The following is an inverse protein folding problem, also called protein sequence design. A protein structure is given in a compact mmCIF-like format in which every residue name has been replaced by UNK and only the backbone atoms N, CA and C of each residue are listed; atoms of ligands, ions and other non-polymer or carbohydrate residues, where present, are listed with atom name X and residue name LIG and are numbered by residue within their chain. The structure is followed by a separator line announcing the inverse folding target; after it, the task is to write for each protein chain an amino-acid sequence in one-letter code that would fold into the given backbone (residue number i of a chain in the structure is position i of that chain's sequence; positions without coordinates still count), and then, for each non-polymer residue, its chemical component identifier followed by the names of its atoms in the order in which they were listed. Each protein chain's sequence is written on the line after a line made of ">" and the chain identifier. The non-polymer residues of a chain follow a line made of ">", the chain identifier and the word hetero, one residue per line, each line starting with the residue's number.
data_IF_303770702923
#
_entry.id   IF_303770702923
#
_cell.length_a   1.000
_cell.length_b   1.000
_cell.length_c   1.000
_cell.angle_alpha   90.00
_cell.angle_beta   90.00
_cell.angle_gamma   90.00
#
_symmetry.space_group_name_H-M   'P 1'
#
loop_
_entity.id
_entity.type
_entity.pdbx_description
1 polymer ?
#
# COMPACT_ATOMS: atom_id res chain seq x y z
N UNK A 1 -49.02 -0.20 -35.81
CA UNK A 1 -49.06 -0.02 -34.46
C UNK A 1 -49.19 -0.98 -33.80
N UNK A 2 -50.99 -1.42 -33.54
CA UNK A 2 -51.73 -2.27 -32.61
C UNK A 2 -50.81 -3.89 -32.86
N UNK A 3 -50.39 -3.92 -33.63
CA UNK A 3 -49.64 -5.79 -33.48
C UNK A 3 -48.46 -5.29 -33.20
N UNK A 4 -47.95 -4.44 -33.05
CA UNK A 4 -46.66 -4.15 -31.59
C UNK A 4 -46.68 -4.24 -30.67
N UNK A 5 -47.81 -3.92 -30.13
CA UNK A 5 -48.15 -3.55 -28.65
C UNK A 5 -48.46 -5.17 -28.49
N UNK A 6 -49.18 -5.85 -29.04
CA UNK A 6 -49.23 -7.42 -28.98
C UNK A 6 -47.95 -8.61 -28.92
N UNK A 7 -46.98 -7.94 -29.60
CA UNK A 7 -46.05 -8.77 -29.58
C UNK A 7 -44.47 -8.52 -28.85
N UNK A 8 -44.85 -7.22 -28.02
CA UNK A 8 -43.81 -6.64 -27.44
C UNK A 8 -43.61 -7.29 -25.94
N UNK A 9 -42.80 -6.97 -25.50
CA UNK A 9 -42.21 -7.30 -24.19
C UNK A 9 -41.68 -6.24 -23.45
N UNK A 10 -42.07 -5.87 -21.80
CA UNK A 10 -41.53 -5.24 -21.10
C UNK A 10 -40.63 -5.22 -20.58
N UNK A 11 -39.38 -4.80 -20.83
CA UNK A 11 -37.82 -4.91 -20.49
C UNK A 11 -37.26 -3.78 -19.55
N UNK A 12 -36.72 -4.11 -18.63
CA UNK A 12 -36.58 -3.04 -17.54
C UNK A 12 -34.99 -3.45 -17.50
N UNK A 13 -33.80 -2.47 -17.46
CA UNK A 13 -32.98 -2.26 -17.21
C UNK A 13 -32.72 -1.26 -15.76
N UNK A 14 -31.75 -2.08 -15.29
CA UNK A 14 -31.09 -1.58 -13.61
C UNK A 14 -29.65 -1.61 -13.47
N UNK A 15 -28.96 -0.71 -13.77
CA UNK A 15 -27.38 -0.17 -13.48
C UNK A 15 -27.18 0.26 -11.97
N UNK A 16 -25.67 -0.60 -11.77
CA UNK A 16 -25.43 0.24 -11.18
C UNK A 16 -24.07 1.08 -11.41
N UNK A 17 -23.75 2.09 -11.58
CA UNK A 17 -24.47 3.13 -11.06
C UNK A 17 -25.81 3.74 -11.53
N UNK A 18 -26.43 3.99 -11.34
CA UNK A 18 -28.22 4.39 -11.60
C UNK A 18 -28.06 5.55 -12.50
N UNK A 19 -26.88 6.11 -12.26
CA UNK A 19 -26.69 7.38 -13.61
C UNK A 19 -26.38 6.70 -15.06
N UNK A 20 -25.89 5.30 -15.17
CA UNK A 20 -25.23 5.32 -16.41
C UNK A 20 -26.63 5.29 -17.52
N UNK A 21 -25.73 6.09 -18.61
CA UNK A 21 -26.90 6.44 -19.71
C UNK A 21 -26.51 4.89 -21.05
N UNK A 22 -27.94 4.65 -20.97
CA UNK A 22 -28.17 3.39 -21.95
C UNK A 22 -28.33 3.29 -23.56
N UNK A 23 -28.15 2.60 -24.11
CA UNK A 23 -28.44 3.09 -25.30
C UNK A 23 -28.39 1.21 -25.67
N UNK A 24 -30.03 1.20 -26.31
CA UNK A 24 -30.13 -0.24 -26.87
C UNK A 24 -30.25 -0.08 -28.41
N UNK A 25 -29.59 -1.00 -29.04
CA UNK A 25 -29.31 -1.12 -30.75
C UNK A 25 -29.76 -2.33 -31.34
N UNK A 26 -30.24 -2.59 -32.37
CA UNK A 26 -30.84 -3.48 -32.97
C UNK A 26 -31.89 -4.50 -33.42
N UNK A 27 -32.87 -3.19 -33.04
CA UNK A 27 -34.30 -3.61 -33.37
C UNK A 27 -34.74 -1.71 -33.54
N UNK A 28 -36.78 -2.01 -32.97
CA UNK A 28 -37.54 -1.09 -33.26
C UNK A 28 -37.74 -1.13 -31.24
N UNK A 29 -37.51 -0.14 -31.01
CA UNK A 29 -38.15 -0.04 -29.17
C UNK A 29 -38.95 1.53 -29.04
N UNK A 30 -39.57 1.08 -28.05
CA UNK A 30 -40.54 2.23 -27.67
C UNK A 30 -40.19 2.84 -26.13
N UNK A 31 -39.94 3.87 -26.00
CA UNK A 31 -39.63 3.94 -24.27
C UNK A 31 -41.18 4.38 -23.62
N UNK A 32 -41.57 3.85 -22.63
CA UNK A 32 -42.64 4.23 -21.50
C UNK A 32 -42.70 3.66 -20.51
N UNK A 33 -42.67 4.59 -19.22
CA UNK A 33 -42.95 4.37 -17.68
C UNK A 33 -41.73 3.76 -17.30
N UNK A 34 -40.32 4.32 -18.13
CA UNK A 34 -39.51 3.30 -17.57
C UNK A 34 -39.14 2.15 -17.78
N UNK A 35 -39.59 1.89 -18.75
CA UNK A 35 -39.59 0.40 -19.18
C UNK A 35 -39.39 0.82 -20.95
N UNK A 36 -39.00 -0.36 -21.39
CA UNK A 36 -38.43 -0.31 -23.13
C UNK A 36 -39.47 -1.65 -23.54
N UNK A 37 -39.95 -1.29 -24.43
CA UNK A 37 -41.21 -2.37 -24.87
C UNK A 37 -40.12 -2.72 -26.17
N UNK A 38 -39.47 -4.14 -26.24
CA UNK A 38 -38.52 -4.51 -27.17
C UNK A 38 -39.33 -5.90 -27.49
N UNK A 39 -39.63 -6.11 -29.17
CA UNK A 39 -39.61 -7.80 -29.22
C UNK A 39 -38.66 -8.77 -28.82
N UNK A 40 -38.78 -9.99 -28.82
CA UNK A 40 -37.96 -11.07 -28.96
C UNK A 40 -36.96 -11.01 -29.90
N UNK A 41 -35.79 -11.36 -28.90
CA UNK A 41 -34.60 -11.18 -30.38
C UNK A 41 -33.02 -10.68 -29.73
N UNK A 42 -32.21 -10.47 -30.45
CA UNK A 42 -30.86 -9.88 -29.94
C UNK A 42 -30.79 -8.68 -29.96
N UNK A 43 -30.31 -7.86 -28.79
CA UNK A 43 -30.09 -6.82 -28.76
C UNK A 43 -28.73 -6.44 -28.54
N UNK A 44 -27.69 -5.22 -28.81
CA UNK A 44 -27.07 -4.91 -28.39
C UNK A 44 -27.17 -3.49 -27.41
N UNK A 45 -26.49 -3.97 -26.30
CA UNK A 45 -27.24 -2.89 -24.86
C UNK A 45 -25.51 -2.07 -25.08
N UNK A 46 -25.37 -1.35 -25.03
CA UNK A 46 -24.37 -0.31 -24.72
C UNK A 46 -24.44 0.97 -23.23
N UNK A 47 -23.64 0.91 -22.39
CA UNK A 47 -23.47 1.79 -21.42
C UNK A 47 -22.69 2.31 -20.69
N UNK A 48 -22.76 3.76 -20.48
CA UNK A 48 -21.59 4.35 -20.08
C UNK A 48 -21.80 5.46 -18.50
N UNK A 49 -21.13 5.23 -17.50
CA UNK A 49 -21.10 6.86 -16.72
C UNK A 49 -19.64 7.17 -16.63
N UNK A 50 -19.65 8.51 -15.80
CA UNK A 50 -18.62 9.59 -15.72
C UNK A 50 -17.80 8.36 -14.88
N UNK A 51 -16.60 7.84 -14.61
CA UNK A 51 -15.46 7.69 -13.73
C UNK A 51 -15.81 5.76 -13.73
N UNK A 52 -16.65 4.98 -14.94
CA UNK A 52 -16.57 3.68 -15.08
C UNK A 52 -16.36 3.73 -16.66
N UNK A 53 -15.70 2.22 -16.97
CA UNK A 53 -15.59 1.60 -18.11
C UNK A 53 -16.78 1.68 -18.50
N UNK A 54 -16.95 1.47 -20.12
CA UNK A 54 -18.05 1.67 -20.97
C UNK A 54 -17.96 0.30 -21.11
N UNK A 55 -19.64 -0.46 -20.80
CA UNK A 55 -19.81 -1.59 -20.88
C UNK A 55 -21.04 -1.54 -22.51
N UNK A 56 -20.49 -3.00 -23.16
CA UNK A 56 -21.08 -3.15 -24.38
C UNK A 56 -21.04 -4.57 -24.46
N UNK A 57 -22.44 -5.02 -24.67
CA UNK A 57 -22.88 -6.55 -24.83
C UNK A 57 -24.01 -6.93 -25.04
N UNK A 58 -23.97 -8.28 -25.84
CA UNK A 58 -25.45 -8.95 -26.80
C UNK A 58 -26.41 -9.00 -25.40
N UNK A 59 -27.75 -8.57 -25.59
CA UNK A 59 -28.32 -9.12 -24.72
C UNK A 59 -29.85 -9.95 -25.23
N UNK A 60 -30.16 -10.63 -24.71
CA UNK A 60 -31.75 -11.50 -25.49
C UNK A 60 -32.86 -12.16 -24.76
N UNK A 61 -33.44 -10.83 -25.43
CA UNK A 61 -34.89 -10.72 -25.03
C UNK A 61 -35.38 -11.86 -25.48
N UNK A 62 -36.29 -12.32 -24.57
CA UNK A 62 -37.01 -14.34 -24.65
C UNK A 62 -38.63 -14.06 -24.80
N UNK A 63 -39.42 -14.72 -24.59
CA UNK A 63 -40.69 -14.97 -24.73
C UNK A 63 -41.24 -14.26 -23.26
N UNK A 64 -41.03 -14.16 -22.48
CA UNK A 64 -41.50 -13.74 -21.02
C UNK A 64 -41.99 -12.09 -21.18
N UNK A 65 -43.35 -11.93 -20.83
CA UNK A 65 -43.56 -10.87 -21.11
C UNK A 65 -42.63 -9.46 -20.27
N UNK A 66 -42.50 -9.75 -18.81
CA UNK A 66 -41.94 -8.84 -18.30
C UNK A 66 -40.25 -9.23 -17.83
N UNK A 67 -39.38 -8.41 -17.95
CA UNK A 67 -37.76 -9.03 -17.90
C UNK A 67 -37.49 -7.62 -17.57
N UNK A 68 -36.16 -8.22 -16.48
CA UNK A 68 -35.35 -7.32 -15.71
C UNK A 68 -33.84 -7.97 -16.23
N UNK A 69 -33.01 -7.00 -16.83
CA UNK A 69 -31.56 -7.20 -16.54
C UNK A 69 -31.33 -5.96 -15.88
N UNK A 70 -29.95 -6.83 -14.96
CA UNK A 70 -29.45 -6.06 -14.23
C UNK A 70 -27.70 -5.66 -14.09
N UNK A 71 -27.03 -4.56 -14.42
CA UNK A 71 -25.50 -4.68 -15.00
C UNK A 71 -25.01 -4.18 -13.55
N UNK A 72 -23.61 -4.40 -13.25
CA UNK A 72 -22.93 -3.47 -12.96
C UNK A 72 -21.98 -3.02 -13.67
N UNK A 73 -21.16 -1.40 -13.89
CA UNK A 73 -20.31 -0.73 -14.34
C UNK A 73 -19.12 -1.12 -13.39
N UNK A 74 -17.92 -1.25 -14.00
CA UNK A 74 -17.08 -1.41 -13.65
C UNK A 74 -16.00 -0.27 -13.35
N UNK A 75 -15.83 0.35 -12.44
CA UNK A 75 -15.17 1.61 -11.66
C UNK A 75 -13.42 1.63 -12.55
N UNK A 76 -13.81 2.56 -13.14
CA UNK A 76 -12.21 3.12 -13.59
C UNK A 76 -11.15 3.00 -11.87
N UNK A 77 -10.08 3.25 -12.17
CA UNK A 77 -9.13 3.42 -11.16
C UNK A 77 -8.87 4.70 -10.32
N UNK A 78 -8.48 4.26 -9.48
CA UNK A 78 -8.88 5.83 -8.50
C UNK A 78 -7.03 6.35 -9.01
N UNK A 79 -6.42 7.16 -8.66
CA UNK A 79 -5.47 8.16 -8.43
C UNK A 79 -5.09 8.39 -7.47
N UNK A 80 -4.02 7.89 -6.60
CA UNK A 80 -3.40 7.47 -5.55
C UNK A 80 -1.92 7.79 -5.12
N UNK A 81 -2.26 9.08 -4.44
CA UNK A 81 -0.49 9.67 -4.32
C UNK A 81 0.27 8.97 -2.82
N UNK A 82 1.05 8.57 -2.98
CA UNK A 82 1.90 7.82 -1.73
C UNK A 82 3.00 8.95 -0.98
N UNK A 83 2.75 9.41 -0.17
CA UNK A 83 3.90 9.48 0.65
C UNK A 83 4.59 8.96 1.56
N UNK A 84 5.45 9.21 2.05
CA UNK A 84 5.95 8.99 3.30
C UNK A 84 7.02 10.10 4.06
N UNK A 85 7.30 9.65 5.65
CA UNK A 85 8.18 10.54 6.44
C UNK A 85 9.06 9.79 7.21
N UNK A 86 10.66 9.51 6.96
CA UNK A 86 11.18 10.44 5.98
C UNK A 86 10.77 9.71 4.69
N UNK A 87 11.20 10.73 3.12
CA UNK A 87 10.75 10.47 1.72
C UNK A 87 11.71 9.59 1.29
N UNK A 88 11.56 8.89 0.33
CA UNK A 88 12.24 7.37 -0.37
C UNK A 88 11.93 6.31 -0.07
N UNK A 89 10.69 5.78 0.93
CA UNK A 89 10.11 4.85 1.17
C UNK A 89 9.98 3.78 0.03
N UNK A 90 9.89 2.64 -0.63
CA UNK A 90 9.78 2.03 -1.71
C UNK A 90 8.65 0.98 -1.42
N UNK A 91 7.40 1.46 -2.04
CA UNK A 91 6.04 0.85 -2.02
C UNK A 91 5.74 -0.50 -2.68
N UNK A 92 5.22 -1.55 -1.54
CA UNK A 92 4.91 -2.50 -2.49
C UNK A 92 3.42 -2.73 -2.27
N UNK A 93 2.71 -3.45 -3.28
CA UNK A 93 1.39 -3.87 -3.20
C UNK A 93 1.85 -5.61 -4.07
N UNK A 94 0.76 -6.23 -3.23
CA UNK A 94 1.04 -7.85 -3.48
C UNK A 94 2.47 -8.22 -3.98
N UNK A 95 3.28 -8.09 -3.20
CA UNK A 95 4.75 -8.54 -3.22
C UNK A 95 5.80 -7.92 -4.70
N UNK A 96 4.99 -6.82 -5.14
CA UNK A 96 5.37 -6.11 -6.22
C UNK A 96 5.47 -4.58 -5.79
N UNK A 97 7.21 -4.25 -6.18
CA UNK A 97 7.34 -2.88 -6.39
C UNK A 97 6.23 -1.98 -6.77
N UNK A 98 5.48 -1.43 -6.61
CA UNK A 98 4.67 -0.20 -7.68
C UNK A 98 5.17 1.31 -7.52
N UNK A 99 6.68 1.71 -6.99
CA UNK A 99 6.98 3.03 -6.92
C UNK A 99 8.09 3.54 -5.60
N UNK A 100 8.63 4.55 -5.65
CA UNK A 100 9.31 5.27 -4.36
C UNK A 100 8.65 6.82 -4.08
N UNK A 101 8.33 6.90 -2.79
CA UNK A 101 7.96 8.06 -2.41
C UNK A 101 8.50 9.48 -2.39
N UNK A 102 7.70 10.35 -2.72
CA UNK A 102 6.43 10.82 -3.42
C UNK A 102 6.45 10.69 -4.89
N UNK A 103 5.32 9.86 -4.64
CA UNK A 103 4.80 9.53 -6.67
C UNK A 103 2.97 9.23 -6.39
N UNK A 104 2.96 9.31 -7.56
CA UNK A 104 1.17 8.72 -7.68
C UNK A 104 1.09 8.03 -8.85
N UNK A 105 -0.05 7.26 -8.41
CA UNK A 105 -0.08 5.49 -9.47
C UNK A 105 -1.58 5.68 -9.55
N UNK A 106 -2.18 5.00 -10.72
CA UNK A 106 -3.64 4.37 -10.75
C UNK A 106 -3.45 3.47 -10.25
N UNK A 107 -4.46 3.46 -9.15
CA UNK A 107 -5.12 1.78 -8.32
C UNK A 107 -5.96 1.06 -8.60
N UNK A 108 -6.39 -0.12 -9.14
CA UNK A 108 -7.99 0.10 -9.06
C UNK A 108 -8.35 0.09 -7.95
N UNK A 109 -9.74 -0.34 -8.10
CA UNK A 109 -10.70 0.29 -6.98
C UNK A 109 -11.09 -1.00 -6.16
N UNK A 110 -11.29 -0.66 -4.74
CA UNK A 110 -11.61 -2.11 -4.19
C UNK A 110 -10.78 -1.67 -2.73
N UNK A 111 -10.23 -3.04 -1.69
CA UNK A 111 -9.45 -2.70 -0.76
C UNK A 111 -7.88 -3.35 -1.77
N UNK A 112 -7.43 -2.48 -0.88
CA UNK A 112 -5.95 -2.86 -1.30
C UNK A 112 -4.90 -2.04 0.67
N UNK A 113 -3.84 -3.36 0.08
CA UNK A 113 -2.97 -3.00 1.21
C UNK A 113 -1.16 -2.62 0.48
N UNK A 114 -0.13 -1.57 1.40
CA UNK A 114 0.49 -1.52 0.72
C UNK A 114 1.47 -1.54 1.68
N UNK A 115 2.81 -1.82 0.95
CA UNK A 115 3.67 -1.93 2.58
C UNK A 115 5.04 -0.69 2.18
N UNK A 116 5.21 -0.03 3.17
CA UNK A 116 6.27 0.97 2.93
C UNK A 116 7.76 0.40 3.22
N UNK A 117 8.67 0.39 2.62
CA UNK A 117 10.09 -0.06 3.24
C UNK A 117 11.26 1.00 2.84
N UNK A 118 11.82 1.34 3.83
CA UNK A 118 13.01 2.34 3.60
C UNK A 118 14.05 1.30 4.26
N UNK A 119 15.29 1.87 3.98
CA UNK A 119 16.98 1.46 4.73
C UNK A 119 16.65 2.20 5.91
N UNK A 120 17.02 1.40 6.91
CA UNK A 120 17.16 1.61 8.49
C UNK A 120 15.90 2.25 9.29
N UNK A 121 14.71 1.63 8.81
CA UNK A 121 12.70 1.86 9.19
C UNK A 121 12.12 0.62 9.40
N UNK A 122 11.37 0.75 9.95
CA UNK A 122 10.46 -0.60 10.32
C UNK A 122 9.68 -0.56 9.38
N UNK A 123 9.23 -1.53 8.59
CA UNK A 123 8.35 -1.62 7.57
C UNK A 123 6.61 -1.04 7.87
N UNK A 124 6.29 -0.69 7.22
CA UNK A 124 4.86 0.16 7.65
C UNK A 124 3.65 -0.33 6.53
N UNK A 125 2.88 -0.84 7.27
CA UNK A 125 1.24 -1.42 6.52
C UNK A 125 0.25 -0.55 6.39
N UNK A 126 0.09 0.31 5.25
CA UNK A 126 -1.25 0.62 5.11
C UNK A 126 -2.22 0.02 4.59
N UNK A 127 -3.50 -0.34 5.07
CA UNK A 127 -4.54 -0.67 4.28
C UNK A 127 -5.73 0.26 3.88
N UNK A 128 -6.09 0.38 2.48
CA UNK A 128 -7.15 1.62 2.30
C UNK A 128 -8.27 0.91 1.18
N UNK A 129 -9.11 1.48 1.17
CA UNK A 129 -10.41 1.44 0.34
C UNK A 129 -10.44 2.29 -0.94
N UNK A 130 -9.70 2.03 -2.37
CA UNK A 130 -9.78 2.90 -2.92
C UNK A 130 -10.99 3.12 -3.64
N UNK A 131 -11.30 4.54 -3.72
CA UNK A 131 -12.85 4.85 -4.11
C UNK A 131 -12.91 4.51 -5.89
N UNK A 132 -11.88 4.15 -6.55
CA UNK A 132 -11.77 4.30 -8.31
C UNK A 132 -11.39 5.52 -8.72
N UNK A 133 -12.87 5.37 -9.81
CA UNK A 133 -13.31 6.39 -10.66
C UNK A 133 -12.34 7.99 -10.73
N UNK A 134 -11.48 7.79 -10.85
CA UNK A 134 -10.39 8.75 -11.32
C UNK A 134 -9.78 9.56 -9.89
N UNK A 135 -11.18 9.67 -9.17
CA UNK A 135 -10.77 10.05 -7.68
C UNK A 135 -8.98 10.07 -7.00
N UNK A 136 -9.30 11.28 -6.56
CA UNK A 136 -8.11 11.66 -5.78
C UNK A 136 -7.96 10.66 -4.46
N UNK A 137 -6.76 10.23 -4.32
CA UNK A 137 -6.53 10.19 -2.75
C UNK A 137 -4.99 9.82 -2.45
N UNK A 138 -4.56 10.34 -1.02
CA UNK A 138 -3.52 10.46 -0.71
C UNK A 138 -3.33 9.35 0.42
N UNK A 139 -1.97 8.91 0.32
CA UNK A 139 -1.70 7.27 1.51
C UNK A 139 -0.41 8.18 2.20
N UNK A 140 -0.02 8.45 3.44
CA UNK A 140 0.82 9.21 3.67
C UNK A 140 1.18 8.04 4.94
N UNK A 141 2.70 8.03 5.34
CA UNK A 141 3.40 7.11 5.97
C UNK A 141 4.19 7.30 7.01
N UNK A 142 4.11 7.90 8.32
CA UNK A 142 5.13 7.82 9.02
C UNK A 142 6.09 6.67 9.53
N UNK A 143 7.62 6.68 8.81
CA UNK A 143 7.83 5.36 9.43
C UNK A 143 8.65 5.40 10.69
N UNK A 144 8.72 4.40 11.21
CA UNK A 144 9.56 4.73 12.91
C UNK A 144 10.88 4.00 12.62
N UNK A 145 11.71 4.87 12.76
CA UNK A 145 13.67 4.08 13.09
C UNK A 145 13.65 2.64 13.49
N UNK A 146 14.06 2.19 12.38
CA UNK A 146 14.89 0.49 13.23
C UNK A 146 16.13 0.28 14.59
N UNK A 147 16.37 1.33 14.59
CA UNK A 147 17.88 1.77 15.38
C UNK A 147 17.76 2.11 17.22
N UNK A 148 18.16 2.39 18.10
CA UNK A 148 18.49 2.80 18.83
C UNK A 148 19.25 3.54 19.39
N UNK A 149 19.34 4.38 20.27
CA UNK A 149 20.80 5.25 20.76
C UNK A 149 21.43 4.01 22.05
N UNK A 150 22.42 3.66 22.08
CA UNK A 150 23.23 2.93 22.76
C UNK A 150 24.20 3.82 23.62
N UNK A 151 24.02 3.62 24.73
CA UNK A 151 25.35 4.61 25.50
C UNK A 151 26.19 3.82 26.02
N UNK A 152 27.55 3.57 25.66
CA UNK A 152 28.38 2.90 26.29
C UNK A 152 29.99 3.01 27.92
N UNK A 153 29.42 3.73 28.56
CA UNK A 153 29.96 4.18 29.83
C UNK A 153 31.23 3.02 29.71
N UNK A 154 32.37 3.92 29.66
CA UNK A 154 34.08 2.77 29.82
C UNK A 154 34.77 4.13 30.72
N UNK A 155 35.54 3.22 31.64
CA UNK A 155 36.85 3.81 32.32
C UNK A 155 38.20 2.69 31.74
N UNK A 156 39.55 3.48 31.24
CA UNK A 156 39.16 4.61 30.88
C UNK A 156 38.11 5.40 29.51
N UNK A 157 38.36 6.24 29.25
CA UNK A 157 37.01 6.81 28.45
C UNK A 157 37.24 7.11 27.04
N UNK A 158 36.79 7.29 25.84
CA UNK A 158 37.49 7.71 24.61
C UNK A 158 38.03 6.34 23.82
N UNK A 159 37.21 5.05 24.16
CA UNK A 159 37.47 3.98 23.58
C UNK A 159 36.88 3.79 22.07
N UNK A 160 37.31 3.43 21.17
CA UNK A 160 36.57 3.05 19.77
C UNK A 160 35.62 1.96 20.00
N UNK A 161 34.44 2.01 19.73
CA UNK A 161 33.27 1.21 19.71
C UNK A 161 33.28 0.58 18.02
N UNK A 162 33.46 -0.33 18.04
CA UNK A 162 32.89 -1.46 16.79
C UNK A 162 31.81 -2.22 17.45
N UNK A 163 30.92 -2.49 16.18
CA UNK A 163 29.42 -2.98 16.42
C UNK A 163 29.42 -4.42 15.52
N UNK A 164 29.28 -5.30 16.01
CA UNK A 164 29.66 -6.44 14.58
C UNK A 164 31.18 -6.32 14.01
N UNK A 165 32.02 -6.04 14.25
CA UNK A 165 33.33 -5.92 13.97
C UNK A 165 33.34 -4.88 13.58
N UNK A 166 32.20 -4.07 12.50
CA UNK A 166 32.64 -3.02 11.78
C UNK A 166 33.02 -1.54 13.13
N UNK A 167 33.77 -0.99 12.43
CA UNK A 167 34.21 0.05 13.23
C UNK A 167 33.19 1.56 13.12
N UNK A 168 32.86 2.00 14.03
CA UNK A 168 31.80 3.00 14.34
C UNK A 168 32.83 4.38 14.16
N UNK A 169 32.21 5.17 13.95
CA UNK A 169 32.66 6.65 13.92
C UNK A 169 32.83 7.41 15.60
N UNK A 170 32.37 6.35 16.71
CA UNK A 170 31.68 6.65 17.97
C UNK A 170 33.19 6.38 18.94
N UNK A 171 33.18 7.15 19.96
CA UNK A 171 34.16 6.71 21.19
C UNK A 171 33.25 6.81 22.38
N UNK A 172 33.43 5.88 22.89
CA UNK A 172 33.17 6.18 24.34
C UNK A 172 33.37 7.43 24.95
N UNK A 173 32.55 7.52 25.88
CA UNK A 173 31.15 7.08 26.84
C UNK A 173 30.01 7.70 26.08
N UNK A 174 30.02 8.24 24.86
CA UNK A 174 28.93 8.87 23.73
C UNK A 174 27.96 8.00 23.34
N UNK A 175 26.76 8.46 22.97
CA UNK A 175 25.53 7.51 21.90
C UNK A 175 25.93 7.09 20.14
N UNK A 176 26.34 5.75 20.25
CA UNK A 176 26.12 5.07 18.96
C UNK A 176 25.11 4.66 18.96
N UNK A 177 24.30 4.96 17.84
CA UNK A 177 23.22 4.49 17.03
C UNK A 177 23.13 2.83 16.62
N UNK A 178 22.48 1.81 16.86
CA UNK A 178 22.49 0.70 16.94
C UNK A 178 21.18 0.06 15.98
N UNK A 179 21.39 -0.26 15.10
CA UNK A 179 20.05 -1.18 14.52
C UNK A 179 19.39 -2.29 15.04
N UNK A 180 18.29 -2.15 15.75
CA UNK A 180 17.09 -3.03 16.10
C UNK A 180 17.89 -4.84 16.02
N UNK A 181 17.89 -5.55 16.77
CA UNK A 181 18.16 -7.06 16.62
C UNK A 181 19.57 -7.54 17.71
N UNK A 182 20.26 -8.51 17.65
CA UNK A 182 21.27 -9.02 18.49
C UNK A 182 22.27 -8.47 18.13
N UNK A 183 23.67 -7.42 18.58
CA UNK A 183 24.79 -6.91 17.65
C UNK A 183 25.69 -7.49 19.36
N UNK A 184 27.18 -7.36 18.03
CA UNK A 184 28.32 -7.69 19.01
C UNK A 184 28.79 -6.22 19.19
N UNK A 185 28.55 -5.57 20.67
CA UNK A 185 29.39 -4.57 21.04
C UNK A 185 30.55 -4.94 21.26
N UNK A 186 31.69 -4.37 20.88
CA UNK A 186 33.34 -4.82 20.92
C UNK A 186 33.65 -3.13 21.30
N UNK A 187 34.01 -2.71 22.38
CA UNK A 187 35.02 -1.82 23.00
C UNK A 187 36.82 -2.09 23.08
N UNK A 188 37.19 -0.77 22.27
CA UNK A 188 38.67 -1.19 22.35
C UNK A 188 39.64 0.20 22.38
N UNK A 189 41.23 0.23 23.54
CA UNK A 189 41.48 1.33 23.73
C UNK A 189 42.64 0.45 23.93
N UNK A 190 43.49 1.51 22.80
CA UNK A 190 45.36 1.27 23.13
C UNK A 190 45.59 0.83 24.56
N UNK A 191 46.83 -0.37 24.24
CA UNK A 191 47.00 -0.60 26.16
C UNK A 191 46.53 -1.17 26.73
N UNK A 192 44.80 -1.75 26.10
CA UNK A 192 43.70 -2.00 27.23
C UNK A 192 43.26 -3.50 26.60
N UNK A 193 42.80 -4.64 27.27
CA UNK A 193 42.22 -5.71 26.38
C UNK A 193 40.80 -4.84 26.16
N UNK A 194 40.57 -5.86 24.90
CA UNK A 194 39.07 -5.32 24.19
C UNK A 194 38.22 -6.30 24.92
N UNK A 195 36.88 -5.30 25.68
CA UNK A 195 35.82 -5.63 26.08
C UNK A 195 34.94 -6.26 24.87
N UNK A 196 34.21 -7.51 24.63
CA UNK A 196 32.85 -7.40 23.87
C UNK A 196 31.76 -8.31 24.50
N UNK A 197 30.55 -8.28 24.51
CA UNK A 197 29.46 -8.21 24.48
C UNK A 197 28.26 -8.50 23.54
N UNK A 198 27.23 -9.29 23.78
CA UNK A 198 26.03 -9.29 22.92
C UNK A 198 25.08 -8.43 23.49
N UNK A 199 24.65 -7.50 22.36
CA UNK A 199 23.52 -6.47 22.80
C UNK A 199 22.41 -6.44 22.58
N UNK A 200 21.36 -6.92 23.21
CA UNK A 200 19.99 -6.66 22.02
C UNK A 200 19.03 -5.12 22.12
N UNK A 201 18.90 -4.87 21.22
CA UNK A 201 18.41 -3.81 20.60
C UNK A 201 17.01 -3.90 20.52
N UNK A 202 16.07 -2.48 21.14
CA UNK A 202 14.35 -2.78 20.86
C UNK A 202 14.57 -1.30 19.81
N UNK A 203 14.09 -0.95 19.04
CA UNK A 203 14.01 0.22 18.05
C UNK A 203 13.50 1.23 19.18
N UNK A 204 13.59 2.63 18.58
CA UNK A 204 13.41 3.90 19.12
C UNK A 204 13.80 4.10 20.71
N UNK A 205 14.80 2.83 21.40
CA UNK A 205 14.89 2.48 22.64
C UNK A 205 16.37 3.63 22.79
N UNK A 206 16.46 3.83 23.93
CA UNK A 206 17.20 4.40 25.04
C UNK A 206 18.28 3.40 25.97
N UNK A 207 19.17 2.89 25.52
CA UNK A 207 19.86 1.89 25.91
C UNK A 207 21.40 2.38 26.77
N UNK A 208 21.07 2.29 27.84
CA UNK A 208 22.43 2.47 28.49
C UNK A 208 22.89 1.12 29.15
N UNK A 209 24.37 0.52 28.58
CA UNK A 209 25.02 -0.20 29.40
C UNK A 209 25.59 -0.04 30.83
N UNK A 210 25.65 -1.01 31.46
CA UNK A 210 26.57 -1.48 32.64
C UNK A 210 27.87 -0.78 32.13
N UNK A 211 28.77 0.18 33.18
CA UNK A 211 29.94 0.63 33.44
C UNK A 211 30.96 -0.03 33.09
N UNK A 212 31.73 -0.09 32.24
CA UNK A 212 32.41 -1.39 31.44
C UNK A 212 34.18 -1.02 31.91
N UNK A 213 34.87 -1.77 33.06
CA UNK A 213 36.24 -0.82 33.24
C UNK A 213 36.74 -2.30 32.21
N UNK A 214 38.06 -1.35 31.11
CA UNK A 214 38.65 -1.76 30.87
C UNK A 214 39.94 -2.22 31.08
N UNK A 215 40.46 -3.53 31.40
CA UNK A 215 41.94 -4.21 32.21
C UNK A 215 42.99 -3.72 31.19
N UNK A 216 44.30 -2.84 31.82
CA UNK A 216 45.23 -2.80 31.06
C UNK A 216 46.06 -4.06 30.15
N UNK A 217 46.59 -3.96 28.93
CA UNK A 217 46.92 -5.45 28.40
C UNK A 217 48.47 -5.67 29.40
N UNK A 218 48.69 -6.34 29.27
CA UNK A 218 49.80 -6.98 30.29
C UNK A 218 50.80 -7.41 29.31
N UNK A 219 51.81 -6.71 28.89
CA UNK A 219 53.09 -7.33 28.12
C UNK A 219 53.80 -8.44 28.76
N UNK A 220 53.22 -9.46 27.81
CA UNK A 220 54.23 -10.55 27.07
C UNK A 220 55.85 -10.51 26.89
N UNK A 221 56.36 -10.17 27.82
CA UNK A 221 58.13 -10.43 27.10
C UNK A 221 58.12 -11.53 27.25
#
# INVERSE_FOLDING_TARGET
>A
GLWFSFTAKSVRFVFEPESAEVVVSGGFELEALGYRLLREGTYELSAIATGYFPLKRPIAVGSKRNQTFSFELTKLPGRVGFSSEPPGATIFRDGKTIGTTPFTASIKAGQSTFRYRLDRYLDTEISAIIEGREIAQTLAATLRPAWAQVTIPTTPTSAQVLIDGEMSDFHTPGPVEVLQGEHRVTVALPGYESWSDLVYVEPEERLTLDPIQLKKAVATV
#
